data_IF_695103535071
#
_entry.id   IF_695103535071
#
_cell.length_a   1.000
_cell.length_b   1.000
_cell.length_c   1.000
_cell.angle_alpha   90.00
_cell.angle_beta   90.00
_cell.angle_gamma   90.00
#
_symmetry.space_group_name_H-M   'P 1'
#
loop_
_entity.id
_entity.type
_entity.pdbx_description
1 polymer ?
#
# COMPACT_ATOMS: atom_id res chain seq x y z
N UNK A 1 21.12 2.02 12.56
CA UNK A 1 20.35 3.42 12.06
C UNK A 1 19.06 3.68 13.35
N UNK A 2 18.72 5.04 13.72
CA UNK A 2 18.39 5.37 14.71
C UNK A 2 16.71 5.85 13.57
N UNK A 3 15.46 5.00 14.42
CA UNK A 3 14.04 5.20 14.19
C UNK A 3 13.76 6.46 15.18
N UNK A 4 13.57 7.03 14.76
CA UNK A 4 12.75 8.51 15.27
C UNK A 4 11.41 9.15 15.11
N UNK A 5 10.56 9.55 15.76
CA UNK A 5 8.85 10.01 15.25
C UNK A 5 9.28 11.54 15.42
N UNK A 6 8.85 11.83 13.77
CA UNK A 6 8.80 12.95 13.18
C UNK A 6 7.79 13.85 14.31
N UNK A 7 6.33 13.67 14.60
CA UNK A 7 5.50 13.90 15.22
C UNK A 7 6.47 14.29 16.76
N UNK A 8 6.79 13.42 17.04
CA UNK A 8 7.20 13.69 18.65
C UNK A 8 8.23 14.76 18.68
N UNK A 9 9.28 14.76 17.58
CA UNK A 9 10.17 15.89 17.24
C UNK A 9 9.89 17.35 16.82
N UNK A 10 9.04 17.32 16.12
CA UNK A 10 7.93 18.31 15.92
C UNK A 10 7.47 19.28 17.23
N UNK A 11 6.86 17.96 18.30
CA UNK A 11 6.44 18.89 19.81
C UNK A 11 7.45 18.80 20.70
N UNK A 12 8.88 18.96 20.19
CA UNK A 12 9.92 18.83 20.77
C UNK A 12 10.38 17.78 22.12
N UNK A 13 9.95 16.74 22.07
CA UNK A 13 9.52 15.85 22.70
C UNK A 13 10.77 14.44 21.92
N UNK A 14 11.23 13.39 22.85
CA UNK A 14 12.35 12.84 22.39
C UNK A 14 11.08 11.53 21.90
N UNK A 15 11.54 11.60 20.63
CA UNK A 15 10.99 10.95 19.47
C UNK A 15 11.66 9.30 19.12
N UNK A 16 12.67 8.79 19.93
CA UNK A 16 12.81 7.82 19.40
C UNK A 16 12.57 6.22 20.06
N UNK A 17 11.94 5.63 18.56
CA UNK A 17 10.92 4.52 18.51
C UNK A 17 11.99 3.15 18.45
N UNK A 18 12.81 3.55 18.01
CA UNK A 18 13.96 2.43 18.31
C UNK A 18 15.19 2.41 17.17
N UNK A 19 15.57 1.23 17.02
CA UNK A 19 16.77 1.14 15.54
C UNK A 19 16.39 0.11 14.64
N UNK A 20 16.93 0.17 13.20
CA UNK A 20 16.53 -0.26 12.00
C UNK A 20 17.90 -0.48 11.37
N UNK A 21 17.48 -1.84 10.57
CA UNK A 21 19.06 -2.57 9.74
C UNK A 21 18.89 -1.37 8.66
N UNK A 22 20.29 -0.99 8.87
CA UNK A 22 21.20 -1.29 9.24
C UNK A 22 21.76 -0.73 10.56
N UNK A 23 22.06 -1.54 11.26
CA UNK A 23 22.17 -1.38 12.75
C UNK A 23 23.81 -0.33 12.81
N UNK A 24 24.50 -0.49 12.45
CA UNK A 24 26.19 0.29 12.60
C UNK A 24 25.80 1.08 11.93
N UNK A 25 24.82 1.95 11.24
CA UNK A 25 24.41 3.03 10.18
C UNK A 25 24.30 4.20 11.65
N UNK A 26 25.27 5.11 11.98
CA UNK A 26 24.87 6.42 12.55
C UNK A 26 23.81 7.11 12.12
N UNK A 27 23.08 6.84 10.74
CA UNK A 27 21.99 8.16 10.52
C UNK A 27 20.82 7.86 10.91
N UNK A 28 19.63 8.87 11.18
CA UNK A 28 18.52 8.75 11.82
C UNK A 28 17.46 8.86 10.54
N UNK A 29 16.22 8.35 10.73
CA UNK A 29 15.51 7.69 9.86
C UNK A 29 13.98 8.06 10.35
N UNK A 30 13.12 8.62 9.91
CA UNK A 30 11.80 8.98 10.64
C UNK A 30 10.81 8.58 10.29
N UNK A 31 9.64 8.05 11.61
CA UNK A 31 8.93 7.54 11.24
C UNK A 31 7.65 7.83 12.22
N UNK A 32 6.39 7.36 12.62
CA UNK A 32 5.39 7.64 13.71
C UNK A 32 4.89 6.43 14.60
N UNK A 33 5.10 6.90 16.21
CA UNK A 33 4.95 5.96 16.78
C UNK A 33 3.49 5.83 17.25
N UNK A 34 3.62 4.81 17.77
CA UNK A 34 1.82 3.86 18.13
C UNK A 34 0.96 5.33 18.65
N UNK A 35 1.54 5.93 19.84
CA UNK A 35 0.81 7.06 20.28
C UNK A 35 0.26 7.71 19.06
N UNK A 36 0.89 8.25 18.01
CA UNK A 36 0.66 9.24 17.10
C UNK A 36 -0.25 8.09 16.14
N UNK A 37 0.28 7.77 15.42
CA UNK A 37 -0.62 6.83 14.81
C UNK A 37 -1.87 6.36 15.16
N UNK A 38 -2.10 6.19 16.59
CA UNK A 38 -3.46 6.39 17.08
C UNK A 38 -4.56 7.61 16.69
N UNK A 39 -3.57 8.42 17.26
CA UNK A 39 -4.15 9.88 17.20
C UNK A 39 -5.03 9.80 15.79
N UNK A 40 -3.44 9.47 14.81
CA UNK A 40 -4.47 9.86 13.45
C UNK A 40 -5.06 8.78 12.66
N UNK A 41 -5.32 7.76 13.52
CA UNK A 41 -6.45 7.10 12.71
C UNK A 41 -7.79 6.96 13.45
N UNK A 42 -7.79 7.77 14.58
CA UNK A 42 -9.09 8.29 15.66
C UNK A 42 -9.98 9.61 14.48
N UNK A 43 -9.23 9.94 13.88
CA UNK A 43 -9.42 11.05 12.92
C UNK A 43 -9.94 10.46 12.06
N UNK A 44 -9.77 9.05 11.31
CA UNK A 44 -10.69 8.33 10.47
C UNK A 44 -11.62 8.00 10.77
N UNK A 45 -12.53 8.81 11.01
CA UNK A 45 -13.91 8.61 10.74
C UNK A 45 -14.27 8.15 9.30
N UNK A 46 -14.95 7.32 8.68
CA UNK A 46 -14.90 6.64 7.31
C UNK A 46 -15.92 7.41 6.44
N UNK A 47 -15.42 8.55 5.98
CA UNK A 47 -16.31 9.44 4.77
C UNK A 47 -14.94 10.25 3.77
N UNK A 48 -13.43 9.43 3.67
CA UNK A 48 -12.94 10.14 2.67
C UNK A 48 -12.75 9.35 1.89
N UNK A 49 -13.01 8.72 0.63
CA UNK A 49 -12.54 8.18 -0.53
C UNK A 49 -11.12 8.29 -1.40
N UNK A 50 -10.02 9.02 -0.53
CA UNK A 50 -8.93 9.36 -1.16
C UNK A 50 -7.93 9.03 -0.03
N UNK A 51 -6.99 8.06 -0.18
CA UNK A 51 -5.40 7.41 -0.06
C UNK A 51 -5.53 7.32 1.27
N UNK A 52 -6.20 5.82 1.53
CA UNK A 52 -5.30 4.86 2.37
C UNK A 52 -3.91 3.82 1.64
N UNK A 53 -2.90 4.21 1.73
CA UNK A 53 -1.70 3.74 0.73
C UNK A 53 -1.52 2.25 1.09
N UNK A 54 -2.37 1.70 2.37
CA UNK A 54 -1.86 0.37 3.28
C UNK A 54 -3.26 -0.40 2.86
N UNK A 55 -3.99 -0.40 1.48
CA UNK A 55 -5.10 -1.54 1.19
C UNK A 55 -3.95 -2.23 0.95
N UNK A 56 -3.65 -3.53 1.06
CA UNK A 56 -3.13 -5.09 0.09
C UNK A 56 -3.88 -4.67 -1.05
N UNK A 57 -3.07 -4.55 -2.10
CA UNK A 57 -3.70 -5.05 -3.31
C UNK A 57 -4.36 -6.14 -3.84
N UNK A 58 -5.70 -6.11 -3.81
CA UNK A 58 -6.62 -6.92 -4.52
C UNK A 58 -6.03 -7.94 -5.10
N UNK A 59 -5.99 -9.59 -5.33
CA UNK A 59 -5.54 -10.66 -5.84
C UNK A 59 -7.01 -10.54 -6.49
N UNK A 60 -6.87 -10.13 -7.80
CA UNK A 60 -7.88 -10.43 -8.50
C UNK A 60 -8.95 -11.94 -8.92
N UNK A 61 -10.06 -11.28 -8.50
CA UNK A 61 -11.12 -12.68 -8.34
C UNK A 61 -10.96 -13.39 -9.87
N UNK A 62 -10.54 -14.26 -9.38
CA UNK A 62 -10.48 -14.69 -11.24
C UNK A 62 -12.00 -14.85 -11.72
N UNK A 63 -11.78 -14.54 -13.27
CA UNK A 63 -12.48 -14.17 -14.46
C UNK A 63 -12.40 -15.84 -14.69
N UNK A 64 -13.99 -16.74 -14.89
CA UNK A 64 -14.36 -17.56 -15.16
C UNK A 64 -14.02 -17.66 -16.53
N UNK A 65 -13.41 -19.08 -16.56
CA UNK A 65 -13.38 -19.54 -18.16
C UNK A 65 -14.08 -19.80 -19.36
N UNK A 66 -15.39 -19.55 -19.03
CA UNK A 66 -16.27 -19.43 -19.64
C UNK A 66 -16.65 -19.47 -21.27
N UNK A 67 -16.00 -18.03 -20.94
CA UNK A 67 -16.82 -16.75 -21.96
C UNK A 67 -15.93 -16.86 -23.41
N UNK A 68 -14.93 -17.39 -24.30
CA UNK A 68 -14.29 -17.77 -25.25
C UNK A 68 -15.40 -18.85 -26.69
N UNK A 69 -15.88 -19.29 -26.16
CA UNK A 69 -16.15 -20.42 -26.98
C UNK A 69 -17.99 -19.94 -27.35
N UNK A 70 -18.56 -18.78 -27.93
CA UNK A 70 -19.52 -18.29 -28.23
C UNK A 70 -19.75 -16.89 -29.19
N UNK A 71 -18.62 -16.70 -29.95
CA UNK A 71 -19.18 -15.75 -30.93
C UNK A 71 -18.30 -15.98 -32.36
N UNK A 72 -18.16 -16.62 -33.09
CA UNK A 72 -18.42 -16.46 -34.51
C UNK A 72 -18.72 -17.33 -35.30
N UNK A 73 -19.42 -18.44 -35.41
CA UNK A 73 -19.63 -18.68 -37.22
C UNK A 73 -19.93 -17.52 -37.80
N UNK A 74 -18.88 -17.67 -38.90
CA UNK A 74 -19.09 -17.20 -40.41
C UNK A 74 -17.99 -17.94 -41.03
N UNK A 75 -18.49 -18.69 -41.70
CA UNK A 75 -18.09 -19.24 -43.31
C UNK A 75 -17.63 -18.28 -44.20
N UNK A 76 -16.95 -18.94 -45.03
CA UNK A 76 -16.53 -18.73 -46.47
C UNK A 76 -14.75 -17.83 -46.33
N UNK A 77 -13.84 -18.10 -46.74
CA UNK A 77 -13.71 -17.87 -48.52
C UNK A 77 -11.91 -17.60 -48.35
N UNK A 78 -11.35 -18.24 -49.18
CA UNK A 78 -9.99 -18.04 -50.41
C UNK A 78 -8.65 -17.83 -49.50
N UNK A 79 -7.99 -19.32 -49.67
CA UNK A 79 -7.13 -19.58 -50.99
C UNK A 79 -5.49 -19.83 -50.51
N UNK A 80 -5.08 -20.28 -49.90
CA UNK A 80 -3.80 -20.42 -50.22
C UNK A 80 -3.11 -20.12 -51.85
N UNK A 81 -1.96 -20.11 -51.75
CA UNK A 81 -0.93 -21.09 -51.79
C UNK A 81 0.28 -20.36 -50.89
#
# INVERSE_FOLDING_TARGET
>A
MLLVCAWCEREGRMGLIGETSPFDDPRTTHGICWTHVRTYLKNCDHETELACPLVPVGVGEGLTRQDTESRTGREDRWSQP
#
